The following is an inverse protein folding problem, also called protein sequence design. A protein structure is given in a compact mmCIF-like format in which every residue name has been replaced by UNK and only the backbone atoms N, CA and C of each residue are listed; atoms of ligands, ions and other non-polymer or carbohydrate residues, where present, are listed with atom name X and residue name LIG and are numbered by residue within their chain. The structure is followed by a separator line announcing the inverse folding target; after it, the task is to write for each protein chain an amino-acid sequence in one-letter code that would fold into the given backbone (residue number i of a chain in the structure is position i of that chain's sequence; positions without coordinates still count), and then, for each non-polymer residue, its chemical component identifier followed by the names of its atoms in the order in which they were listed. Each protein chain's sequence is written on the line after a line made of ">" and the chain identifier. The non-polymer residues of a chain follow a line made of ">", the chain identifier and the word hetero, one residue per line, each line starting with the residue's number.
data_IF_911714730523
#
_entry.id   IF_911714730523
#
_cell.length_a   1.000
_cell.length_b   1.000
_cell.length_c   1.000
_cell.angle_alpha   90.00
_cell.angle_beta   90.00
_cell.angle_gamma   90.00
#
_symmetry.space_group_name_H-M   'P 1'
#
loop_
_entity.id
_entity.type
_entity.pdbx_description
1 polymer ?
#
# COMPACT_ATOMS: atom_id res chain seq x y z
N UNK A 1 -1.31 -1.32 -19.34
CA UNK A 1 -0.45 -1.85 -18.41
C UNK A 1 -0.72 -2.02 -16.83
N UNK A 2 -0.69 -3.04 -16.19
CA UNK A 2 -0.89 -2.77 -14.86
C UNK A 2 0.45 -2.78 -13.98
N UNK A 3 0.39 -1.29 -13.32
CA UNK A 3 1.50 -0.85 -12.55
C UNK A 3 1.91 -1.81 -11.61
N UNK A 4 3.18 -2.32 -11.58
CA UNK A 4 4.04 -3.38 -10.77
C UNK A 4 4.27 -2.27 -9.30
N UNK A 5 3.86 -2.19 -8.29
CA UNK A 5 3.82 -1.43 -7.35
C UNK A 5 5.40 -1.95 -7.17
N UNK A 6 6.60 -1.41 -7.45
CA UNK A 6 8.06 -1.47 -6.76
C UNK A 6 7.75 -1.59 -5.47
N UNK A 7 7.73 -2.35 -5.12
CA UNK A 7 8.24 -2.68 -3.40
C UNK A 7 8.92 -3.28 -2.98
N UNK A 8 9.85 -1.88 -2.83
CA UNK A 8 11.62 -1.89 -2.52
C UNK A 8 12.44 -0.71 -1.68
N UNK A 9 12.92 -0.68 -1.49
CA UNK A 9 13.35 0.41 -0.03
C UNK A 9 14.11 -0.05 1.11
N UNK A 10 14.40 0.90 2.16
CA UNK A 10 14.32 0.83 3.26
C UNK A 10 13.56 0.25 4.21
N UNK A 11 13.75 -0.12 5.58
CA UNK A 11 12.38 -0.71 6.26
C UNK A 11 11.65 0.38 6.20
N UNK A 12 12.28 1.79 7.04
CA UNK A 12 11.18 2.79 7.25
C UNK A 12 10.89 3.51 5.58
N UNK A 13 10.94 3.14 4.93
CA UNK A 13 10.11 3.69 3.74
C UNK A 13 8.60 2.76 3.10
N UNK A 14 9.20 1.22 3.18
CA UNK A 14 8.16 0.37 3.14
C UNK A 14 7.28 0.57 4.68
N UNK A 15 7.52 0.96 5.80
CA UNK A 15 6.67 1.46 7.01
C UNK A 15 5.64 3.08 6.33
N UNK A 16 6.59 3.51 6.02
CA UNK A 16 5.92 5.09 5.67
C UNK A 16 5.01 4.91 4.80
N UNK A 17 5.02 3.84 3.40
CA UNK A 17 4.25 3.69 2.97
C UNK A 17 3.21 2.97 2.85
N UNK A 18 3.51 1.85 3.70
CA UNK A 18 2.24 1.66 4.38
C UNK A 18 1.26 2.45 5.21
N UNK A 19 1.91 3.25 5.94
CA UNK A 19 1.08 4.02 6.63
C UNK A 19 0.27 4.98 5.51
N UNK A 20 0.67 5.31 4.64
CA UNK A 20 0.21 6.56 3.03
C UNK A 20 -0.83 5.60 2.81
N UNK A 21 -0.88 4.27 2.56
CA UNK A 21 -1.51 3.87 1.62
C UNK A 21 -2.75 3.71 3.12
N UNK A 22 -2.98 3.08 4.12
CA UNK A 22 -3.94 3.14 5.06
C UNK A 22 -4.87 4.82 5.22
N UNK A 23 -4.13 5.64 5.23
CA UNK A 23 -4.45 7.03 4.92
C UNK A 23 -5.38 7.02 4.36
N UNK A 24 -5.22 7.22 2.52
CA UNK A 24 -5.33 7.40 1.13
C UNK A 24 -6.83 6.24 1.38
N UNK A 25 -6.92 4.95 1.75
CA UNK A 25 -7.81 3.68 2.06
C UNK A 25 -8.80 4.65 2.50
N UNK A 26 -8.45 5.25 3.70
CA UNK A 26 -9.66 5.90 4.25
C UNK A 26 -10.39 7.07 3.70
N UNK A 27 -9.68 7.44 3.18
CA UNK A 27 -9.98 8.43 2.30
C UNK A 27 -10.30 8.20 0.84
N UNK A 28 -10.25 7.62 0.09
CA UNK A 28 -11.41 6.60 -0.35
C UNK A 28 -12.58 6.29 -0.18
N UNK A 29 -12.72 5.61 0.57
CA UNK A 29 -13.94 5.46 1.17
C UNK A 29 -14.46 6.32 2.00
N UNK A 30 -14.32 7.02 2.47
CA UNK A 30 -15.22 8.12 2.39
C UNK A 30 -15.78 8.57 1.32
N UNK A 31 -14.92 9.30 0.35
CA UNK A 31 -14.90 9.58 -0.99
C UNK A 31 -16.20 8.99 -2.12
N UNK A 32 -15.86 7.28 -1.35
CA UNK A 32 -17.09 6.28 -2.44
C UNK A 32 -16.15 6.59 -3.85
N UNK A 33 -14.65 6.65 -3.47
CA UNK A 33 -13.66 5.88 -4.82
C UNK A 33 -13.47 4.49 -4.99
N UNK A 34 -13.91 4.05 -5.47
CA UNK A 34 -13.75 2.17 -5.41
C UNK A 34 -12.70 1.75 -6.29
N UNK A 35 -12.51 2.50 -7.25
CA UNK A 35 -11.71 2.25 -8.11
C UNK A 35 -9.97 2.57 -7.48
N UNK A 36 -9.88 3.94 -6.84
CA UNK A 36 -8.64 4.06 -6.10
C UNK A 36 -8.66 3.19 -5.05
N UNK A 37 -9.90 3.17 -4.36
CA UNK A 37 -9.78 2.16 -3.21
C UNK A 37 -9.37 0.54 -3.22
N UNK A 38 -9.32 0.03 -4.49
CA UNK A 38 -8.96 -1.49 -5.00
C UNK A 38 -7.78 -1.33 -5.26
N UNK A 39 -6.90 -0.19 -5.97
CA UNK A 39 -5.95 -0.13 -6.06
C UNK A 39 -4.69 0.18 -5.03
N UNK A 40 -5.18 0.41 -4.38
CA UNK A 40 -4.73 1.03 -2.69
C UNK A 40 -4.70 -0.15 -1.86
N UNK A 41 -5.81 -0.66 -1.69
CA UNK A 41 -5.83 -2.18 -1.19
C UNK A 41 -4.73 -3.29 -1.11
N UNK A 42 -4.93 -3.40 -2.72
CA UNK A 42 -3.51 -4.36 -3.20
C UNK A 42 -1.89 -4.12 -3.00
N UNK A 43 -2.12 -2.39 -3.96
CA UNK A 43 -0.45 -2.12 -2.71
C UNK A 43 -0.23 -2.29 -1.61
N UNK A 44 -0.94 -1.81 -0.49
CA UNK A 44 -0.96 -1.82 1.10
C UNK A 44 -0.26 -3.57 1.08
N UNK A 45 -1.31 -4.91 0.51
CA UNK A 45 -1.35 -6.03 0.89
C UNK A 45 0.41 -6.50 0.29
N UNK A 46 0.80 -5.89 -0.52
CA UNK A 46 1.75 -6.40 -1.25
C UNK A 46 3.29 -5.24 -0.26
N UNK A 47 3.08 -4.56 0.06
CA UNK A 47 3.98 -3.64 1.18
C UNK A 47 4.37 -4.58 2.20
N UNK A 48 2.86 -4.90 3.06
CA UNK A 48 2.65 -5.68 4.34
C UNK A 48 3.37 -7.06 3.93
N UNK A 49 3.47 -7.67 3.26
CA UNK A 49 3.74 -9.09 3.08
C UNK A 49 5.67 -8.90 2.61
N UNK A 50 5.83 -7.58 1.83
CA UNK A 50 7.25 -7.66 1.83
C UNK A 50 7.59 -6.94 2.82
N UNK A 51 7.43 -6.05 3.77
CA UNK A 51 7.58 -6.04 5.14
C UNK A 51 7.75 -7.29 6.34
N UNK A 52 6.81 -8.25 6.13
CA UNK A 52 6.89 -9.19 6.83
C UNK A 52 8.13 -10.25 6.07
N UNK A 53 8.29 -10.67 4.82
CA UNK A 53 9.12 -11.28 4.28
C UNK A 53 10.61 -11.43 4.47
N UNK A 54 10.84 -10.18 4.44
CA UNK A 54 12.50 -9.35 4.61
C UNK A 54 12.55 -8.92 6.08
N UNK A 55 11.80 -8.70 6.91
CA UNK A 55 11.96 -8.12 8.31
C UNK A 55 10.96 -8.88 9.37
N UNK A 56 10.10 -9.71 9.02
CA UNK A 56 9.06 -10.53 10.11
C UNK A 56 9.57 -11.56 10.58
#
# INVERSE_FOLDING_TARGET
>A
MGMKANVGGTKEQVERKIRILKSLIAADKNKGDSRSLEHHSKALNEHEKYLKEVWG
#
